data_IF_686536594042
#
_entry.id   IF_686536594042
#
_cell.length_a   1.000
_cell.length_b   1.000
_cell.length_c   1.000
_cell.angle_alpha   90.00
_cell.angle_beta   90.00
_cell.angle_gamma   90.00
#
_symmetry.space_group_name_H-M   'P 1'
#
loop_
_entity.id
_entity.type
_entity.pdbx_description
1 polymer ?
#
# COMPACT_ATOMS: atom_id res chain seq x y z
N UNK A 1 -3.41 -7.76 -30.05
CA UNK A 1 -2.73 -6.96 -29.47
C UNK A 1 -3.13 -7.00 -27.87
N UNK A 2 -2.43 -7.34 -26.99
CA UNK A 2 -2.78 -6.45 -25.55
C UNK A 2 -3.00 -5.43 -24.95
N UNK A 3 -4.55 -5.56 -24.03
CA UNK A 3 -4.86 -4.29 -24.04
C UNK A 3 -4.37 -4.57 -22.02
N UNK A 4 -3.90 -3.68 -21.63
CA UNK A 4 -3.52 -3.41 -20.15
C UNK A 4 -4.69 -2.07 -19.54
N UNK A 5 -5.54 -3.03 -18.56
CA UNK A 5 -6.53 -2.17 -18.35
C UNK A 5 -5.68 -1.55 -16.32
N UNK A 6 -4.54 -1.79 -15.75
CA UNK A 6 -4.37 -1.51 -14.57
C UNK A 6 -2.83 -2.22 -14.55
N UNK A 7 -1.85 -1.41 -13.85
CA UNK A 7 -0.82 -2.03 -13.38
C UNK A 7 -0.61 -2.14 -11.62
N UNK A 8 -0.48 -3.03 -11.90
CA UNK A 8 -0.01 -3.81 -9.96
C UNK A 8 1.11 -4.27 -9.75
N UNK A 9 1.74 -3.58 -8.53
CA UNK A 9 2.56 -3.55 -7.93
C UNK A 9 2.27 -3.82 -6.08
N UNK A 10 3.19 -5.65 -6.09
CA UNK A 10 3.14 -5.96 -5.77
C UNK A 10 4.52 -6.12 -4.66
N UNK A 11 4.32 -5.82 -3.22
CA UNK A 11 5.76 -5.38 -2.52
C UNK A 11 5.51 -5.83 -1.22
N UNK A 12 6.87 -6.71 -0.68
CA UNK A 12 7.23 -7.12 0.60
C UNK A 12 8.09 -5.58 0.89
N UNK A 13 8.11 -4.86 2.33
CA UNK A 13 8.99 -4.10 2.74
C UNK A 13 9.60 -4.29 4.38
N UNK A 14 11.03 -4.56 4.32
CA UNK A 14 11.74 -4.63 5.32
C UNK A 14 12.27 -4.24 6.34
N UNK A 15 12.38 -4.12 7.22
CA UNK A 15 12.60 -4.06 8.81
C UNK A 15 12.13 -2.40 8.92
N UNK A 16 10.83 -2.63 8.56
CA UNK A 16 10.13 -1.59 9.05
C UNK A 16 9.96 -1.32 10.45
N UNK A 17 9.95 -0.15 11.06
CA UNK A 17 10.42 0.23 12.40
C UNK A 17 8.58 -0.11 13.24
N UNK A 18 8.58 -1.14 14.42
CA UNK A 18 7.03 -1.54 14.90
C UNK A 18 6.55 -0.57 14.88
N UNK A 19 6.68 0.91 15.56
CA UNK A 19 6.06 1.91 15.95
C UNK A 19 5.06 2.16 14.53
N UNK A 20 5.91 2.28 13.43
CA UNK A 20 4.93 2.89 12.55
C UNK A 20 4.00 1.82 11.70
N UNK A 21 3.70 1.05 12.29
CA UNK A 21 3.10 -0.28 11.83
C UNK A 21 2.03 -1.02 12.39
N UNK A 22 1.85 -0.76 13.96
CA UNK A 22 1.49 -1.71 14.71
C UNK A 22 -0.14 -0.69 15.39
N UNK A 23 -0.42 0.03 15.06
CA UNK A 23 -1.33 0.61 15.12
C UNK A 23 -2.47 1.14 14.07
N UNK A 24 -3.71 1.15 14.13
CA UNK A 24 -4.33 1.04 12.86
C UNK A 24 -4.21 2.53 12.42
N UNK A 25 -4.18 3.56 13.81
CA UNK A 25 -4.05 5.04 13.11
C UNK A 25 -2.97 5.20 12.47
N UNK A 26 -2.04 5.11 12.55
CA UNK A 26 -0.58 5.50 11.82
C UNK A 26 -0.50 4.36 10.16
N UNK A 27 -1.31 3.39 10.56
CA UNK A 27 -0.82 2.83 9.14
C UNK A 27 -2.08 3.62 8.33
N UNK A 28 -3.44 3.77 8.90
CA UNK A 28 -4.32 4.58 8.26
C UNK A 28 -3.86 6.14 8.04
N UNK A 29 -3.20 6.60 8.64
CA UNK A 29 -2.51 7.73 7.94
C UNK A 29 -1.24 7.93 7.27
N UNK A 30 -0.57 7.34 7.07
CA UNK A 30 0.18 6.72 6.19
C UNK A 30 -0.70 6.42 4.50
N UNK A 31 -1.19 5.26 4.79
CA UNK A 31 -1.95 4.40 3.50
C UNK A 31 -2.87 5.99 2.69
N UNK A 32 -4.04 6.19 3.54
CA UNK A 32 -5.34 7.52 2.69
C UNK A 32 -4.17 8.57 2.97
N UNK A 33 -2.89 9.01 3.55
CA UNK A 33 -2.11 9.87 2.88
C UNK A 33 -1.45 9.91 1.74
N UNK A 34 -1.14 8.67 1.20
CA UNK A 34 -0.48 8.69 0.18
C UNK A 34 -1.27 8.43 -1.12
N UNK A 35 -2.81 7.71 -1.10
CA UNK A 35 -3.81 7.82 -1.58
C UNK A 35 -4.26 9.00 -2.07
N UNK A 36 -3.89 10.03 -1.19
CA UNK A 36 -4.69 11.38 -1.17
C UNK A 36 -3.98 12.38 -2.06
N UNK A 37 -2.25 11.89 -1.74
CA UNK A 37 -1.45 12.92 -2.24
C UNK A 37 -1.30 12.54 -3.58
N UNK A 38 -1.36 10.90 -3.96
CA UNK A 38 -1.02 10.84 -5.36
C UNK A 38 -2.02 11.22 -6.13
N UNK A 39 -3.24 11.46 -5.35
CA UNK A 39 -4.94 12.52 -6.15
C UNK A 39 -5.25 10.86 -6.90
N UNK A 40 -5.49 9.47 -5.97
CA UNK A 40 -6.06 8.59 -6.40
C UNK A 40 -8.09 8.54 -6.02
N UNK A 41 -8.77 8.53 -6.59
CA UNK A 41 -9.69 8.53 -6.66
C UNK A 41 -10.79 7.69 -5.67
N UNK A 42 -10.29 7.87 -4.11
CA UNK A 42 -10.58 7.07 -3.13
C UNK A 42 -12.53 6.99 -2.91
N UNK A 43 -12.78 5.45 -3.24
CA UNK A 43 -14.33 6.04 -2.39
C UNK A 43 -14.37 5.48 -1.09
N UNK A 44 -13.56 4.87 -0.30
CA UNK A 44 -13.25 4.14 1.06
C UNK A 44 -12.20 3.65 1.44
N UNK A 45 -12.60 3.34 2.61
CA UNK A 45 -11.41 2.59 3.22
C UNK A 45 -11.68 2.34 4.31
N UNK A 46 -10.99 0.98 4.81
CA UNK A 46 -11.60 0.30 5.79
C UNK A 46 -9.93 -0.60 6.69
N UNK A 47 -10.13 -0.48 7.89
CA UNK A 47 -8.90 -1.42 8.63
C UNK A 47 -9.14 -1.99 9.56
N UNK A 48 -8.46 -2.96 9.97
CA UNK A 48 -9.18 -4.01 11.49
C UNK A 48 -7.48 -3.55 11.91
N UNK A 49 -7.45 -3.54 13.25
CA UNK A 49 -6.81 -3.66 14.28
C UNK A 49 -6.86 -4.99 14.95
N UNK A 50 -5.48 -5.59 14.94
CA UNK A 50 -5.85 -6.84 15.25
C UNK A 50 -4.88 -6.56 16.79
N UNK A 51 -4.91 -8.00 17.73
CA UNK A 51 -4.54 -7.77 19.10
C UNK A 51 -3.56 -8.65 19.35
N UNK A 52 -2.14 -8.20 20.01
CA UNK A 52 -1.91 -6.74 20.59
C UNK A 52 -1.26 -5.81 19.53
N UNK A 53 -1.12 -6.72 17.79
CA UNK A 53 -1.02 -5.22 17.13
C UNK A 53 -0.75 -5.89 15.87
N UNK A 54 -0.72 -4.95 14.74
CA UNK A 54 -0.89 -5.66 13.34
C UNK A 54 -2.35 -4.60 12.72
N UNK A 55 -1.99 -4.26 11.85
CA UNK A 55 -3.27 -4.15 10.78
C UNK A 55 -3.31 -4.09 9.65
N UNK A 56 -4.60 -4.94 9.19
CA UNK A 56 -5.37 -5.20 7.72
C UNK A 56 -5.58 -3.80 7.30
N UNK A 57 -5.32 -3.69 6.24
CA UNK A 57 -6.59 -2.41 5.17
C UNK A 57 -6.55 -2.59 4.11
N UNK A 58 -7.33 -1.66 3.73
CA UNK A 58 -7.63 -2.08 1.95
C UNK A 58 -8.75 -0.22 2.03
N UNK A 59 -7.61 0.18 0.73
CA UNK A 59 -8.65 1.65 0.50
C UNK A 59 -9.21 1.57 -1.16
N UNK A 60 -10.36 1.42 -1.11
CA UNK A 60 -11.18 1.05 -2.18
C UNK A 60 -10.75 2.79 -3.63
N UNK A 61 -10.64 2.00 -4.50
CA UNK A 61 -10.43 3.30 -5.36
C UNK A 61 -11.23 3.17 -6.10
N UNK A 62 -11.89 3.60 -6.97
CA UNK A 62 -12.68 3.66 -8.63
C UNK A 62 -12.84 1.93 -9.08
N UNK A 63 -11.94 1.73 -9.56
CA UNK A 63 -11.73 0.43 -10.22
C UNK A 63 -10.70 -0.26 -10.03
N UNK A 64 -9.87 0.44 -8.76
CA UNK A 64 -8.73 -0.45 -8.44
C UNK A 64 -8.57 -0.41 -6.72
N UNK A 65 -7.41 -0.60 -6.35
CA UNK A 65 -7.01 -0.81 -4.63
C UNK A 65 -5.78 -1.01 -4.38
N UNK A 66 -5.56 0.34 -2.92
CA UNK A 66 -4.38 -0.15 -2.48
C UNK A 66 -4.49 -1.33 -0.71
N UNK A 67 -3.92 -2.32 -0.79
CA UNK A 67 -4.36 -3.32 0.39
C UNK A 67 -2.49 -3.07 1.18
N UNK A 68 -2.91 -3.85 2.40
CA UNK A 68 -1.77 -3.42 2.96
C UNK A 68 -2.18 -4.86 4.22
N UNK A 69 -0.92 -5.49 4.85
CA UNK A 69 -1.22 -6.23 5.92
C UNK A 69 0.30 -5.89 6.92
N UNK A 70 0.24 -5.52 8.17
CA UNK A 70 1.61 -5.02 8.17
C UNK A 70 1.83 -6.60 9.39
N UNK A 71 2.96 -6.78 10.24
CA UNK A 71 3.29 -7.77 10.98
C UNK A 71 4.53 -7.31 11.78
N UNK A 72 4.17 -6.10 12.75
CA UNK A 72 5.26 -5.44 13.55
C UNK A 72 6.19 -6.81 13.86
N UNK A 73 5.78 -7.90 14.36
CA UNK A 73 6.28 -9.20 14.90
C UNK A 73 7.86 -8.91 14.07
N UNK A 74 7.40 -9.15 12.77
CA UNK A 74 8.69 -9.36 11.65
C UNK A 74 9.21 -7.52 10.88
N UNK A 75 8.63 -6.72 11.71
CA UNK A 75 9.07 -5.85 10.92
C UNK A 75 8.72 -5.49 9.38
N UNK A 76 7.61 -6.41 9.17
CA UNK A 76 6.99 -6.55 7.54
C UNK A 76 5.78 -5.87 7.43
N UNK A 77 5.85 -5.49 6.18
CA UNK A 77 4.61 -4.87 5.76
C UNK A 77 4.47 -5.28 4.17
N UNK A 78 3.28 -5.96 3.44
CA UNK A 78 2.73 -6.56 3.32
C UNK A 78 2.32 -5.78 2.22
N UNK A 79 2.55 -5.21 0.84
CA UNK A 79 1.58 -4.25 0.30
C UNK A 79 1.50 -4.60 -1.27
N UNK A 80 0.23 -4.00 -1.44
CA UNK A 80 -0.50 -4.40 -2.87
C UNK A 80 -1.19 -2.90 -3.57
N UNK A 81 -0.38 -2.61 -4.09
CA UNK A 81 -1.17 -1.46 -5.25
C UNK A 81 -1.82 -1.73 -6.59
N UNK A 82 -2.59 -1.63 -6.77
CA UNK A 82 -3.34 -1.59 -8.06
C UNK A 82 -4.28 -0.36 -8.73
N UNK A 83 -3.18 0.18 -9.33
CA UNK A 83 -4.00 1.07 -10.27
C UNK A 83 -4.94 0.93 -11.75
N UNK A 84 -5.96 1.51 -12.18
CA UNK A 84 -6.23 1.77 -13.48
C UNK A 84 -6.09 2.88 -13.92
N UNK A 85 -5.70 3.10 -15.31
CA UNK A 85 -5.06 4.69 -15.93
C UNK A 85 -4.13 4.73 -16.01
N UNK A 86 -3.68 5.44 -15.33
CA UNK A 86 -2.02 6.28 -15.24
C UNK A 86 -0.99 5.42 -14.78
N UNK A 87 -0.41 4.56 -15.10
CA UNK A 87 0.45 3.64 -14.63
C UNK A 87 1.43 4.56 -13.34
N UNK A 88 2.00 5.16 -14.06
CA UNK A 88 2.97 6.17 -13.15
C UNK A 88 2.49 6.80 -11.40
N UNK A 89 1.16 6.86 -11.42
CA UNK A 89 0.33 6.57 -10.29
C UNK A 89 0.67 5.63 -9.23
N UNK A 90 0.47 5.05 -9.87
CA UNK A 90 1.23 3.40 -9.24
C UNK A 90 2.61 3.60 -8.40
N UNK A 91 3.47 3.73 -9.70
CA UNK A 91 4.76 3.49 -9.14
C UNK A 91 4.89 5.38 -8.31
N UNK A 92 4.22 6.22 -8.37
CA UNK A 92 4.52 7.51 -7.64
C UNK A 92 4.31 7.03 -6.26
N UNK A 93 2.92 6.06 -5.92
CA UNK A 93 2.50 5.91 -4.49
C UNK A 93 3.46 4.78 -3.86
N UNK A 94 3.77 4.20 -4.96
CA UNK A 94 5.00 3.26 -4.14
C UNK A 94 6.15 3.85 -3.32
N UNK A 95 6.99 4.98 -4.20
CA UNK A 95 7.74 5.74 -3.65
C UNK A 95 7.37 6.37 -2.85
N UNK A 96 6.11 6.98 -2.24
CA UNK A 96 5.56 7.77 -1.41
C UNK A 96 5.40 6.45 -0.16
N UNK A 97 5.19 5.05 -0.14
CA UNK A 97 5.28 4.40 0.89
C UNK A 97 6.32 4.01 1.30
N UNK A 98 7.65 3.72 0.04
CA UNK A 98 8.92 3.57 0.66
C UNK A 98 9.10 5.10 1.17
N UNK A 99 9.28 6.12 1.25
CA UNK A 99 9.51 7.26 2.14
C UNK A 99 9.37 7.43 3.37
N UNK A 100 7.72 6.67 3.25
CA UNK A 100 6.60 6.68 4.46
C UNK A 100 7.32 5.36 5.36
N UNK A 101 7.26 4.72 4.84
CA UNK A 101 7.66 3.02 5.53
C UNK A 101 9.49 3.22 6.25
N UNK A 102 10.25 3.59 5.41
CA UNK A 102 11.22 3.86 5.57
C UNK A 102 12.34 2.37 6.07
N UNK A 103 11.52 1.62 5.07
CA UNK A 103 12.25 -0.15 5.23
C UNK A 103 13.31 0.05 5.16
N UNK A 104 14.45 -0.91 5.58
CA UNK A 104 16.19 -1.03 5.38
C UNK A 104 16.12 -1.98 4.26
N UNK A 105 15.22 -2.74 3.64
CA UNK A 105 15.31 -2.97 2.37
C UNK A 105 13.85 -3.22 1.97
N UNK A 106 13.39 -3.88 0.13
CA UNK A 106 11.93 -4.32 0.23
C UNK A 106 12.44 -5.00 -1.03
N UNK A 107 11.42 -6.07 -1.44
CA UNK A 107 11.26 -6.45 -3.41
C UNK A 107 9.90 -5.90 -3.62
N UNK A 108 9.57 -5.93 -4.97
CA UNK A 108 8.38 -5.84 -5.54
C UNK A 108 8.22 -6.06 -6.78
N UNK A 109 7.37 -6.80 -7.25
CA UNK A 109 6.91 -6.85 -8.21
C UNK A 109 6.06 -5.97 -9.53
N UNK A 110 6.21 -5.78 -10.43
CA UNK A 110 4.88 -4.86 -11.60
C UNK A 110 4.43 -5.82 -12.56
N UNK A 111 3.31 -5.80 -12.24
CA UNK A 111 2.44 -6.62 -13.50
C UNK A 111 1.54 -5.68 -14.04
N UNK A 112 1.30 -5.97 -15.13
CA UNK A 112 0.33 -5.17 -15.90
C UNK A 112 -0.41 -6.26 -16.36
N UNK A 113 -1.70 -5.57 -16.24
CA UNK A 113 -3.03 -6.38 -16.23
C UNK A 113 -4.16 -6.20 -17.14
N UNK A 114 -4.51 -7.04 -17.41
CA UNK A 114 -5.58 -6.95 -19.23
C UNK A 114 -6.15 -7.90 -19.64
#
# INVERSE_FOLDING_TARGET
MTMIVGRHIIAELYGVSPELISREENVRCIVDGVVDEVGLNKVGSVYKQFNPHGVTGIVLISESHVSIHTWPEYELVNLDIFTCGDPQKAEKAFKLFIERFKPKSYRHYILDRG
#
